data_IF_236225403950
#
_entry.id   IF_236225403950
#
_cell.length_a   1.000
_cell.length_b   1.000
_cell.length_c   1.000
_cell.angle_alpha   90.00
_cell.angle_beta   90.00
_cell.angle_gamma   90.00
#
_symmetry.space_group_name_H-M   'P 1'
#
loop_
_entity.id
_entity.type
_entity.pdbx_description
1 polymer ?
#
# COMPACT_ATOMS: atom_id res chain seq x y z
N UNK A 1 8.76 54.02 -8.86
CA UNK A 1 9.46 52.95 -9.04
C UNK A 1 10.98 53.22 -8.29
N UNK A 2 11.77 54.84 -8.92
CA UNK A 2 13.07 54.51 -7.76
C UNK A 2 13.17 54.35 -6.34
N UNK A 3 12.38 54.44 -5.40
CA UNK A 3 12.03 54.53 -4.19
C UNK A 3 12.39 53.07 -3.66
N UNK A 4 11.92 52.45 -4.70
CA UNK A 4 11.46 50.95 -3.86
C UNK A 4 12.78 50.30 -4.13
N UNK A 5 13.38 50.80 -5.54
CA UNK A 5 14.68 50.05 -5.92
C UNK A 5 15.92 50.45 -4.66
N UNK A 6 15.55 51.54 -4.51
CA UNK A 6 16.63 52.44 -3.39
C UNK A 6 16.92 51.28 -1.97
N UNK A 7 15.34 51.42 -1.40
CA UNK A 7 14.73 50.38 -0.51
C UNK A 7 15.35 49.31 -0.21
N UNK A 8 15.16 48.19 -1.72
CA UNK A 8 15.68 47.20 -1.70
C UNK A 8 17.25 47.01 -1.59
N UNK A 9 18.06 48.30 -2.10
CA UNK A 9 19.40 48.27 -2.27
C UNK A 9 20.00 48.76 -0.88
N UNK A 10 19.32 49.52 -0.14
CA UNK A 10 19.79 49.89 1.00
C UNK A 10 19.21 48.76 2.29
N UNK A 11 18.39 47.55 2.19
CA UNK A 11 18.13 46.46 2.93
C UNK A 11 19.30 45.43 2.80
N UNK A 12 19.42 45.39 1.45
CA UNK A 12 20.25 44.60 0.99
C UNK A 12 22.21 44.32 1.21
N UNK A 13 22.16 46.11 1.28
CA UNK A 13 23.60 46.56 2.00
C UNK A 13 23.10 46.16 3.40
N UNK A 14 22.33 46.75 4.48
CA UNK A 14 21.99 46.27 5.94
C UNK A 14 22.10 45.21 6.01
N UNK A 15 21.81 43.49 5.06
CA UNK A 15 21.97 42.45 5.33
C UNK A 15 23.22 41.93 5.29
N UNK A 16 23.95 42.41 4.29
CA UNK A 16 25.44 42.45 3.86
C UNK A 16 26.57 42.66 5.01
N UNK A 17 26.09 43.82 5.66
CA UNK A 17 27.15 44.93 6.54
C UNK A 17 26.87 44.24 8.14
N UNK A 18 25.73 43.76 8.00
CA UNK A 18 25.54 43.35 9.59
C UNK A 18 25.56 41.53 9.75
N UNK A 19 26.36 41.05 10.01
CA UNK A 19 26.87 39.44 10.51
C UNK A 19 25.63 39.05 11.15
N UNK A 20 24.79 39.70 11.79
CA UNK A 20 23.58 38.94 12.89
C UNK A 20 22.75 38.94 11.80
N UNK A 21 22.21 39.90 11.77
CA UNK A 21 21.26 40.18 10.82
C UNK A 21 21.18 38.87 9.26
N UNK A 22 22.22 38.86 9.06
CA UNK A 22 23.08 37.63 7.62
C UNK A 22 22.47 36.32 8.55
N UNK A 23 23.16 36.26 9.71
CA UNK A 23 23.30 35.06 10.42
C UNK A 23 21.75 34.36 10.76
N UNK A 24 20.77 35.35 10.98
CA UNK A 24 19.10 35.40 11.12
C UNK A 24 18.35 35.28 10.13
N UNK A 25 18.92 35.75 9.12
CA UNK A 25 18.50 35.20 7.75
C UNK A 25 18.59 34.03 6.65
N UNK A 26 19.86 33.68 6.98
CA UNK A 26 20.50 32.33 6.98
C UNK A 26 19.78 31.47 7.37
N UNK A 27 19.44 31.25 8.38
CA UNK A 27 19.10 30.26 9.32
C UNK A 27 17.21 30.40 9.16
N UNK A 28 17.04 31.18 9.11
CA UNK A 28 15.11 31.54 8.46
C UNK A 28 15.07 30.60 6.77
N UNK A 29 15.78 30.72 6.26
CA UNK A 29 16.11 30.72 5.34
C UNK A 29 16.14 28.61 5.05
N UNK A 30 17.29 28.35 5.94
CA UNK A 30 17.64 26.88 5.67
C UNK A 30 16.58 26.13 6.54
N UNK A 31 16.56 26.58 7.58
CA UNK A 31 15.46 25.68 8.09
C UNK A 31 14.53 25.10 7.63
N UNK A 32 13.27 25.59 6.57
CA UNK A 32 12.75 25.41 6.08
C UNK A 32 13.18 24.53 5.06
N UNK A 33 14.40 25.05 4.19
CA UNK A 33 14.85 23.93 2.77
C UNK A 33 15.35 22.87 3.51
N UNK A 34 15.80 22.93 4.52
CA UNK A 34 16.09 21.33 5.29
C UNK A 34 15.42 20.90 5.56
N UNK A 35 14.45 21.23 6.32
CA UNK A 35 13.49 20.65 6.42
C UNK A 35 12.19 19.75 5.29
N UNK A 36 11.86 20.81 4.22
CA UNK A 36 11.68 20.39 2.69
C UNK A 36 12.31 19.02 2.19
N UNK A 37 13.13 19.81 2.10
CA UNK A 37 14.12 18.70 1.17
C UNK A 37 14.09 17.33 1.78
N UNK A 38 14.60 17.01 3.37
CA UNK A 38 14.78 15.98 3.80
C UNK A 38 13.10 14.93 3.60
N UNK A 39 11.69 15.79 3.84
CA UNK A 39 10.54 15.45 3.96
C UNK A 39 10.40 14.62 1.66
N UNK A 40 10.58 15.68 0.87
CA UNK A 40 11.20 15.27 0.03
C UNK A 40 11.83 13.80 -0.58
N UNK A 41 12.83 13.96 0.10
CA UNK A 41 13.72 12.74 -0.03
C UNK A 41 13.35 11.34 0.89
N UNK A 42 12.28 11.54 2.04
CA UNK A 42 11.62 10.36 2.73
C UNK A 42 10.69 10.04 1.98
N UNK A 43 10.22 10.70 1.38
CA UNK A 43 8.76 10.57 0.34
C UNK A 43 9.09 10.08 -1.18
N UNK A 44 10.40 10.16 -1.54
CA UNK A 44 10.46 10.60 -2.61
C UNK A 44 10.31 9.64 -3.09
N UNK A 45 10.82 8.13 -3.12
CA UNK A 45 10.12 6.59 -3.29
C UNK A 45 9.22 5.71 -2.29
N UNK A 46 8.58 5.78 -1.54
CA UNK A 46 7.77 4.87 -1.17
C UNK A 46 7.57 3.58 -1.47
N UNK A 47 7.54 3.13 -2.51
CA UNK A 47 7.60 1.90 -3.05
C UNK A 47 8.75 1.30 -3.76
N UNK A 48 9.94 1.77 -3.22
CA UNK A 48 11.27 0.99 -3.62
C UNK A 48 11.30 0.41 -2.96
N UNK A 49 11.11 0.10 -1.56
CA UNK A 49 11.35 -1.21 -0.42
C UNK A 49 10.17 -1.86 -0.09
N UNK A 50 8.86 -2.25 -1.59
CA UNK A 50 7.77 -2.97 -1.06
C UNK A 50 8.09 -4.36 -1.45
N UNK A 51 9.52 -4.78 -1.91
CA UNK A 51 10.34 -6.25 -2.50
C UNK A 51 10.28 -6.83 -0.49
N UNK A 52 10.32 -6.22 0.20
CA UNK A 52 10.65 -6.29 1.79
C UNK A 52 9.33 -6.25 2.73
N UNK A 53 8.05 -5.98 2.37
CA UNK A 53 7.04 -6.38 2.26
C UNK A 53 6.48 -7.56 2.25
N UNK A 54 6.83 -8.82 3.42
CA UNK A 54 6.10 -9.68 3.43
C UNK A 54 4.78 -10.06 3.37
N UNK A 55 3.99 -10.74 2.40
CA UNK A 55 2.89 -10.83 2.78
C UNK A 55 2.45 -12.68 2.22
N UNK A 56 1.75 -12.98 3.33
CA UNK A 56 1.52 -14.13 3.20
C UNK A 56 0.27 -14.63 2.18
N UNK A 57 0.30 -15.33 1.66
CA UNK A 57 -0.80 -15.82 0.63
C UNK A 57 -0.85 -17.31 0.47
N UNK A 58 -2.66 -17.99 1.41
CA UNK A 58 -2.62 -19.12 1.50
C UNK A 58 -4.12 -19.33 0.15
N UNK A 59 -4.09 -20.40 -0.42
CA UNK A 59 -5.15 -21.12 -0.91
C UNK A 59 -6.24 -22.35 -0.40
N UNK A 60 -6.92 -22.41 -0.32
CA UNK A 60 -8.50 -23.31 -0.04
C UNK A 60 -8.53 -23.99 -0.92
N UNK A 61 -8.79 -23.03 -2.27
CA UNK A 61 -9.56 -23.48 -3.29
C UNK A 61 -9.81 -24.72 -4.04
N UNK A 62 -10.45 -25.17 -3.85
CA UNK A 62 -11.14 -27.00 -4.29
C UNK A 62 -11.09 -26.66 -5.56
N UNK A 63 -11.15 -25.42 -6.16
CA UNK A 63 -11.54 -25.50 -7.68
C UNK A 63 -12.89 -25.79 -8.34
N UNK A 64 -13.06 -25.90 -9.10
CA UNK A 64 -14.88 -25.56 -9.74
C UNK A 64 -14.76 -26.31 -11.44
N UNK A 65 -15.46 -27.51 -11.53
CA UNK A 65 -15.38 -28.13 -12.66
C UNK A 65 -16.78 -27.40 -13.39
N UNK A 66 -16.48 -27.06 -14.41
CA UNK A 66 -17.53 -26.95 -15.16
C UNK A 66 -18.33 -27.92 -16.25
N UNK A 67 -19.58 -27.64 -16.04
CA UNK A 67 -20.56 -28.49 -16.98
C UNK A 67 -20.24 -28.14 -18.25
N UNK A 68 -19.71 -26.93 -18.93
CA UNK A 68 -19.62 -27.51 -20.14
C UNK A 68 -18.47 -27.76 -20.58
N UNK A 69 -17.40 -27.89 -20.05
CA UNK A 69 -15.72 -28.39 -20.68
C UNK A 69 -15.63 -29.46 -20.17
N UNK A 70 -15.90 -29.90 -18.81
CA UNK A 70 -15.56 -31.14 -17.81
C UNK A 70 -14.06 -31.25 -17.58
N UNK A 71 -13.60 -30.18 -17.83
CA UNK A 71 -12.98 -29.17 -17.10
C UNK A 71 -12.80 -28.13 -15.11
N UNK A 72 -11.78 -29.23 -14.82
CA UNK A 72 -11.41 -28.76 -13.50
C UNK A 72 -10.76 -27.51 -13.45
N UNK A 73 -11.20 -26.36 -13.38
CA UNK A 73 -10.42 -25.08 -12.97
C UNK A 73 -10.07 -24.78 -11.36
N UNK A 74 -9.02 -24.40 -11.00
CA UNK A 74 -8.68 -23.88 -9.93
C UNK A 74 -8.15 -22.85 -10.31
N UNK A 75 -9.09 -21.26 -9.98
CA UNK A 75 -8.48 -20.43 -10.36
C UNK A 75 -7.73 -20.12 -9.27
N UNK A 76 -7.60 -20.29 -7.70
CA UNK A 76 -6.95 -20.24 -6.88
C UNK A 76 -4.99 -20.70 -6.94
N UNK A 77 -5.09 -21.93 -7.11
CA UNK A 77 -3.64 -22.11 -7.60
C UNK A 77 -3.19 -21.10 -9.19
N UNK A 78 -4.28 -20.82 -10.22
CA UNK A 78 -3.49 -19.75 -11.20
C UNK A 78 -3.53 -18.60 -10.21
N UNK A 79 -3.85 -17.80 -9.51
CA UNK A 79 -3.32 -16.66 -8.48
C UNK A 79 -2.28 -16.51 -7.92
N UNK A 80 -2.10 -18.05 -6.89
CA UNK A 80 -0.59 -18.23 -6.50
C UNK A 80 0.67 -18.42 -7.25
N UNK A 81 0.26 -19.04 -8.69
CA UNK A 81 1.23 -19.08 -9.96
C UNK A 81 1.60 -17.59 -10.33
N UNK A 82 0.66 -17.12 -10.67
CA UNK A 82 0.69 -15.13 -10.75
C UNK A 82 1.49 -14.31 -9.66
N UNK A 83 1.24 -14.68 -8.43
CA UNK A 83 1.96 -13.93 -7.04
C UNK A 83 3.15 -14.63 -6.95
N UNK A 84 3.29 -15.51 -7.20
CA UNK A 84 4.84 -15.76 -7.23
C UNK A 84 5.95 -15.29 -8.18
N UNK A 85 5.45 -14.82 -9.55
CA UNK A 85 6.19 -14.49 -10.39
C UNK A 85 6.43 -12.79 -10.30
N UNK A 86 5.61 -12.08 -9.22
CA UNK A 86 5.49 -10.77 -9.27
C UNK A 86 6.71 -11.07 -8.24
N UNK A 87 7.59 -9.90 -8.44
CA UNK A 87 8.98 -9.16 -7.73
C UNK A 87 8.74 -7.99 -6.99
N UNK A 88 7.61 -7.37 -7.09
CA UNK A 88 7.37 -6.23 -6.11
C UNK A 88 7.15 -6.29 -4.87
N UNK A 89 6.62 -7.24 -4.75
CA UNK A 89 6.19 -7.59 -3.31
C UNK A 89 6.68 -8.70 -2.87
N UNK A 90 7.26 -9.43 -1.93
CA UNK A 90 7.58 -10.35 -1.20
C UNK A 90 6.55 -11.54 -0.74
N UNK A 91 5.86 -12.04 -1.49
CA UNK A 91 5.04 -12.78 -1.39
C UNK A 91 5.23 -14.27 -0.59
N UNK A 92 5.16 -14.67 0.36
CA UNK A 92 4.99 -15.76 0.69
C UNK A 92 3.79 -16.91 0.79
N UNK A 93 3.87 -17.57 -0.40
CA UNK A 93 2.92 -18.95 -0.39
C UNK A 93 3.28 -19.58 0.90
N UNK A 94 2.39 -19.84 1.15
CA UNK A 94 1.54 -20.60 3.03
C UNK A 94 0.41 -21.26 2.57
N UNK A 95 0.43 -22.12 4.07
CA UNK A 95 -0.60 -22.69 4.69
C UNK A 95 -1.96 -21.56 5.36
N UNK A 96 -3.08 -21.72 5.53
CA UNK A 96 -4.01 -20.82 6.04
C UNK A 96 -3.87 -20.30 7.34
N UNK A 97 -3.55 -21.60 7.83
CA UNK A 97 -3.09 -21.31 9.76
C UNK A 97 -2.15 -20.42 9.97
N UNK A 98 -0.88 -20.31 8.90
CA UNK A 98 0.63 -19.69 9.06
C UNK A 98 0.36 -18.47 8.95
N UNK A 99 -0.19 -18.66 7.60
CA UNK A 99 -0.43 -16.95 6.90
C UNK A 99 -1.61 -16.62 7.76
N UNK A 100 -2.51 -16.67 8.89
CA UNK A 100 -3.29 -16.05 10.19
C UNK A 100 -2.18 -16.10 10.81
N UNK A 101 -1.50 -16.92 12.00
CA UNK A 101 -0.83 -17.12 12.90
C UNK A 101 0.36 -16.29 12.66
N UNK A 102 1.21 -16.02 11.57
CA UNK A 102 2.28 -15.30 11.36
C UNK A 102 2.12 -13.82 10.98
N UNK A 103 0.48 -13.59 10.56
CA UNK A 103 -0.17 -11.88 10.65
C UNK A 103 0.11 -11.73 12.04
N UNK A 104 -1.03 -12.17 12.95
CA UNK A 104 -0.86 -12.29 14.38
C UNK A 104 0.13 -12.07 15.07
N UNK A 105 1.36 -12.55 14.81
CA UNK A 105 2.71 -12.79 15.63
C UNK A 105 3.60 -11.36 15.06
N UNK A 106 3.23 -10.86 13.78
CA UNK A 106 3.67 -9.61 12.97
C UNK A 106 4.79 -10.17 12.10
N UNK A 107 5.03 -11.36 11.79
CA UNK A 107 5.77 -12.05 10.93
C UNK A 107 5.64 -11.14 9.00
N UNK A 108 4.11 -11.51 8.99
CA UNK A 108 3.89 -11.14 7.72
C UNK A 108 3.45 -9.75 8.12
N UNK A 109 3.24 -8.71 7.21
CA UNK A 109 2.23 -7.49 7.18
C UNK A 109 1.16 -7.85 6.65
N UNK A 110 0.62 -8.41 6.23
CA UNK A 110 -0.61 -9.19 6.04
C UNK A 110 -0.66 -10.83 5.40
N UNK A 111 -2.16 -11.11 5.90
CA UNK A 111 -2.19 -12.80 5.34
C UNK A 111 -3.48 -12.24 4.11
N UNK A 112 -3.11 -13.47 3.34
CA UNK A 112 -4.81 -13.49 2.19
C UNK A 112 -4.94 -15.03 2.17
N UNK A 113 -6.21 -15.28 2.34
CA UNK A 113 -6.60 -16.76 2.60
C UNK A 113 -8.09 -16.74 1.64
N UNK A 114 -7.45 -17.34 0.65
CA UNK A 114 -8.41 -17.65 -0.65
C UNK A 114 -9.49 -18.76 0.38
N UNK A 115 -11.03 -18.33 -0.22
CA UNK A 115 -11.64 -19.67 0.36
C UNK A 115 -11.70 -20.95 -0.19
N UNK A 116 -12.43 -22.09 0.05
CA UNK A 116 -12.82 -22.96 -0.87
C UNK A 116 -13.36 -23.01 -1.94
N UNK A 117 -14.55 -22.22 -2.16
CA UNK A 117 -15.75 -21.96 -3.00
C UNK A 117 -15.27 -20.96 -3.81
N UNK A 118 -13.62 -20.21 -3.87
CA UNK A 118 -13.44 -19.26 -5.14
C UNK A 118 -13.20 -19.03 -5.99
N UNK A 119 -13.06 -20.42 -6.55
CA UNK A 119 -13.42 -20.76 -8.21
C UNK A 119 -14.74 -21.16 -8.78
N UNK A 120 -15.44 -21.55 -7.57
CA UNK A 120 -16.92 -21.60 -8.43
C UNK A 120 -18.07 -20.38 -8.16
N UNK A 121 -17.74 -19.58 -6.84
CA UNK A 121 -18.36 -17.90 -6.69
C UNK A 121 -17.69 -17.32 -7.98
N UNK A 122 -16.20 -17.66 -8.44
CA UNK A 122 -15.86 -16.33 -9.62
C UNK A 122 -16.18 -16.76 -11.11
N UNK A 123 -16.75 -18.11 -11.29
CA UNK A 123 -16.69 -18.78 -12.30
C UNK A 123 -18.47 -18.10 -12.60
N UNK A 124 -19.38 -18.49 -11.65
CA UNK A 124 -20.66 -18.70 -10.99
C UNK A 124 -21.49 -16.78 -11.09
N UNK A 125 -20.65 -16.22 -11.15
CA UNK A 125 -21.06 -14.68 -10.87
C UNK A 125 -22.29 -14.12 -11.06
N UNK A 126 -22.27 -14.72 -12.58
CA UNK A 126 -23.31 -13.99 -13.87
C UNK A 126 -24.34 -15.00 -13.47
N UNK A 127 -24.66 -16.01 -12.52
CA UNK A 127 -25.59 -16.73 -11.71
C UNK A 127 -26.77 -15.64 -11.44
N UNK A 128 -27.97 -15.22 -11.62
CA UNK A 128 -28.80 -14.66 -10.44
C UNK A 128 -28.70 -15.72 -9.24
N UNK A 129 -27.99 -14.58 -7.66
CA UNK A 129 -28.49 -15.27 -6.68
C UNK A 129 -27.36 -16.19 -6.21
N UNK A 130 -26.53 -16.22 -6.66
CA UNK A 130 -24.53 -16.34 -6.50
C UNK A 130 -24.37 -15.29 -5.79
N UNK A 131 -23.61 -15.56 -4.20
CA UNK A 131 -23.01 -14.42 -3.78
C UNK A 131 -21.53 -14.04 -4.26
N UNK A 132 -21.08 -12.72 -4.08
CA UNK A 132 -19.81 -12.50 -4.75
C UNK A 132 -18.81 -13.05 -4.06
N UNK A 133 -17.56 -13.37 -4.38
CA UNK A 133 -16.60 -14.54 -3.80
C UNK A 133 -15.82 -13.58 -2.88
N UNK A 134 -15.93 -14.32 -1.83
CA UNK A 134 -14.78 -13.33 -0.53
C UNK A 134 -13.57 -13.65 -0.21
N UNK A 135 -12.60 -12.84 -0.15
CA UNK A 135 -10.85 -12.67 -0.22
C UNK A 135 -11.12 -12.57 1.81
N UNK A 136 -10.77 -13.68 2.79
CA UNK A 136 -10.25 -13.19 3.94
C UNK A 136 -8.85 -12.49 4.12
N UNK A 137 -8.48 -11.27 4.06
CA UNK A 137 -7.59 -10.25 4.12
C UNK A 137 -7.64 -10.49 6.10
N UNK A 138 -6.47 -10.97 6.30
CA UNK A 138 -5.79 -10.56 8.00
C UNK A 138 -4.54 -9.54 7.89
N UNK A 139 -4.66 -8.60 8.60
CA UNK A 139 -3.71 -7.69 8.94
C UNK A 139 -3.26 -7.41 10.06
N UNK A 140 -2.18 -6.91 10.30
CA UNK A 140 -1.30 -6.38 11.72
C UNK A 140 -1.51 -4.96 11.92
N UNK A 141 -2.29 -4.40 12.47
CA UNK A 141 -2.64 -3.17 12.51
C UNK A 141 -1.31 -2.47 13.85
N UNK A 142 -0.99 -3.10 13.91
CA UNK A 142 0.39 -2.58 15.33
C UNK A 142 1.32 -2.48 14.24
N UNK A 143 2.15 -3.35 13.36
CA UNK A 143 2.93 -2.84 12.57
C UNK A 143 3.47 -2.24 11.58
N UNK A 144 2.32 -1.30 11.01
CA UNK A 144 2.09 -0.02 9.95
C UNK A 144 1.02 0.28 9.82
N UNK A 145 0.52 1.32 10.26
CA UNK A 145 -0.97 1.80 9.76
C UNK A 145 -0.83 2.04 8.44
N UNK A 146 0.06 2.80 7.85
CA UNK A 146 0.07 3.23 6.55
C UNK A 146 -0.04 1.67 5.42
N UNK A 147 0.68 0.54 6.19
CA UNK A 147 0.14 -0.72 5.07
C UNK A 147 -1.37 -1.30 4.94
N UNK A 148 -2.01 -0.96 6.36
CA UNK A 148 -3.42 -0.89 6.56
C UNK A 148 -4.28 -0.26 5.70
N UNK A 149 -4.24 1.22 5.59
CA UNK A 149 -4.68 2.42 4.75
C UNK A 149 -4.47 2.01 3.32
N UNK A 150 -3.14 1.36 2.80
CA UNK A 150 -3.23 1.39 1.33
C UNK A 150 -3.98 -0.33 1.05
N UNK A 151 -4.17 -1.05 2.01
CA UNK A 151 -4.85 -2.30 1.47
C UNK A 151 -6.27 -2.09 1.75
N UNK A 152 -6.89 -1.25 2.89
CA UNK A 152 -8.19 -0.78 2.56
C UNK A 152 -8.59 0.32 1.94
N UNK A 153 -7.36 1.15 0.88
CA UNK A 153 -8.16 2.02 -0.39
C UNK A 153 -8.24 0.86 -1.36
N UNK A 154 -7.60 -0.27 -1.64
CA UNK A 154 -7.91 -0.93 -2.80
C UNK A 154 -8.71 -2.02 -2.50
N UNK A 155 -9.53 -2.43 -1.55
CA UNK A 155 -10.87 -3.30 -1.17
C UNK A 155 -11.75 -2.18 -1.46
N UNK A 156 -12.64 -2.53 -1.40
CA UNK A 156 -13.84 -2.02 -1.44
C UNK A 156 -14.60 -1.89 -0.09
N UNK A 157 -15.06 -0.81 0.10
CA UNK A 157 -15.11 -0.51 1.55
C UNK A 157 -16.62 -1.40 2.10
N UNK A 158 -16.60 -2.01 3.41
CA UNK A 158 -17.91 -2.70 3.52
C UNK A 158 -19.09 -1.67 3.76
N UNK A 159 -19.07 -0.50 3.53
CA UNK A 159 -19.87 0.65 4.01
C UNK A 159 -20.59 0.70 2.21
N UNK A 160 -19.95 0.48 1.41
CA UNK A 160 -20.37 0.15 0.14
C UNK A 160 -21.51 -0.56 -0.37
N UNK A 161 -21.22 -1.81 0.72
CA UNK A 161 -22.16 -3.11 0.45
C UNK A 161 -23.59 -3.14 1.20
N UNK A 162 -23.67 -1.41 1.52
CA UNK A 162 -25.17 -1.63 2.14
C UNK A 162 -25.77 -1.11 1.78
N UNK A 163 -25.58 -0.86 0.01
CA UNK A 163 -26.58 0.26 -0.83
C UNK A 163 -26.88 -0.24 -2.00
N UNK A 164 -26.80 -1.30 -2.23
CA UNK A 164 -27.73 -2.18 -3.00
C UNK A 164 -28.33 -3.24 -2.37
#
# INVERSE_FOLDING_TARGET
>A
MKNILTILRDDLHAIRTNVMTAVIIFGLAIIPLLFTSFNVLASWDPFSNTDQLKIAVASEDEGHESDLASLKLNLGDMVLSQLSRNQDIDWVITDSADAVEGTKSGEYYAGIVLPKDFSADLLTFYVEGTEPSKLNLYTNEKKNALSTTCLLYTSPSPRDRQKY
#
